data_IF_214670340805
#
_entry.id   IF_214670340805
#
_cell.length_a   1.000
_cell.length_b   1.000
_cell.length_c   1.000
_cell.angle_alpha   90.00
_cell.angle_beta   90.00
_cell.angle_gamma   90.00
#
_symmetry.space_group_name_H-M   'P 1'
#
loop_
_entity.id
_entity.type
_entity.pdbx_description
1 polymer ?
#
# COMPACT_ATOMS: atom_id res chain seq x y z
N UNK A 1 -6.62 -5.71 10.40
CA UNK A 1 -6.30 -4.56 9.61
C UNK A 1 -4.69 -4.73 9.35
N UNK A 2 -4.58 -4.69 8.33
CA UNK A 2 -2.82 -4.93 8.15
C UNK A 2 -2.09 -3.63 7.86
N UNK A 3 -0.95 -3.82 8.21
CA UNK A 3 0.03 -2.37 8.28
C UNK A 3 0.98 -2.13 7.21
N UNK A 4 1.21 -1.51 7.09
CA UNK A 4 2.48 -0.98 6.01
C UNK A 4 3.84 -1.77 5.92
N UNK A 5 3.91 -2.09 7.40
CA UNK A 5 5.47 -2.51 7.47
C UNK A 5 4.87 -4.54 7.20
N UNK A 6 3.61 -4.81 7.86
CA UNK A 6 3.14 -5.90 7.34
C UNK A 6 3.54 -6.10 6.01
N UNK A 7 2.16 -5.10 5.32
CA UNK A 7 2.49 -5.67 4.13
C UNK A 7 3.53 -5.48 3.16
N UNK A 8 4.30 -5.13 3.58
CA UNK A 8 5.70 -4.75 2.68
C UNK A 8 6.59 -6.06 3.42
N UNK A 9 6.22 -6.63 4.92
CA UNK A 9 7.40 -7.85 4.80
C UNK A 9 6.48 -9.37 3.98
N UNK A 10 5.43 -9.16 4.00
CA UNK A 10 4.91 -10.48 2.96
C UNK A 10 5.08 -9.90 1.44
N UNK A 11 5.57 -8.88 1.04
CA UNK A 11 6.05 -8.46 -0.22
C UNK A 11 7.39 -9.14 -0.28
N UNK A 12 8.57 -9.34 0.91
CA UNK A 12 9.85 -9.43 0.21
C UNK A 12 10.36 -10.55 1.07
N UNK A 13 9.28 -11.47 1.77
CA UNK A 13 8.91 -12.66 2.03
C UNK A 13 8.15 -13.76 0.80
N UNK A 14 7.31 -13.18 -0.10
CA UNK A 14 6.81 -13.55 -1.32
C UNK A 14 7.46 -14.93 -1.72
N UNK A 15 7.34 -15.96 -1.80
CA UNK A 15 7.67 -17.19 -2.25
C UNK A 15 7.56 -17.55 -3.46
N UNK A 16 6.56 -16.82 -4.17
CA UNK A 16 5.83 -17.53 -5.46
C UNK A 16 4.73 -18.25 -4.95
N UNK A 17 3.80 -17.84 -3.80
CA UNK A 17 3.00 -18.67 -3.50
C UNK A 17 1.58 -17.42 -4.63
N UNK A 18 1.00 -18.21 -5.06
CA UNK A 18 -0.45 -17.36 -5.71
C UNK A 18 -1.57 -16.87 -5.06
N UNK A 19 -2.00 -17.50 -3.97
CA UNK A 19 -3.13 -16.71 -3.12
C UNK A 19 -2.32 -15.77 -2.63
N UNK A 20 -1.17 -15.61 -1.87
CA UNK A 20 -0.18 -14.64 -1.47
C UNK A 20 -0.18 -13.33 -2.69
N UNK A 21 0.29 -13.79 -3.92
CA UNK A 21 0.26 -13.17 -5.31
C UNK A 21 -0.95 -12.51 -4.90
N UNK A 22 -2.51 -13.21 -5.26
CA UNK A 22 -3.40 -12.18 -5.24
C UNK A 22 -3.88 -11.32 -4.24
N UNK A 23 -3.38 -11.54 -2.90
CA UNK A 23 -3.37 -10.65 -1.84
C UNK A 23 -3.14 -9.68 -2.27
N UNK A 24 -2.06 -9.49 -2.46
CA UNK A 24 -0.78 -8.90 -2.62
C UNK A 24 -1.47 -7.83 -3.60
N UNK A 25 -1.55 -8.49 -4.65
CA UNK A 25 -2.15 -7.39 -5.44
C UNK A 25 -4.03 -6.50 -5.41
N UNK A 26 -4.15 -7.58 -4.77
CA UNK A 26 -5.92 -6.73 -4.28
C UNK A 26 -5.83 -5.94 -3.33
N UNK A 27 -4.56 -5.93 -2.21
CA UNK A 27 -4.25 -4.71 -0.83
C UNK A 27 -3.11 -3.98 -1.45
N UNK A 28 -3.00 -3.56 -2.82
CA UNK A 28 -1.87 -2.85 -3.37
C UNK A 28 -2.25 -0.99 -2.55
N UNK A 29 -3.37 -0.79 -2.70
CA UNK A 29 -3.34 0.37 -1.71
C UNK A 29 -2.63 0.71 -0.42
N UNK A 30 -2.45 -0.62 0.31
CA UNK A 30 -1.77 -0.01 1.66
C UNK A 30 -0.63 0.51 1.32
N UNK A 31 -0.10 -0.03 0.35
CA UNK A 31 1.55 0.54 -0.53
C UNK A 31 1.28 1.64 -1.52
N UNK A 32 -0.16 2.49 -1.62
CA UNK A 32 -0.71 3.39 -2.28
C UNK A 32 -0.81 3.19 -3.76
N UNK A 33 -0.76 1.55 -3.95
CA UNK A 33 -0.64 1.30 -5.17
C UNK A 33 -2.17 0.82 -5.22
N UNK A 34 -2.87 1.33 -6.39
CA UNK A 34 -4.04 0.75 -6.95
C UNK A 34 -4.05 -0.04 -8.18
N UNK A 35 -4.99 -1.44 -7.76
CA UNK A 35 -5.03 -2.43 -8.98
C UNK A 35 -4.64 -1.22 -10.51
N UNK A 36 -5.47 0.01 -10.45
CA UNK A 36 -5.24 0.73 -12.12
C UNK A 36 -3.89 0.92 -11.93
N UNK A 37 -2.93 2.04 -11.00
CA UNK A 37 -1.54 1.95 -11.02
C UNK A 37 -0.73 0.68 -11.31
N UNK A 38 -1.04 -0.26 -10.76
CA UNK A 38 -0.81 -1.63 -11.28
C UNK A 38 -0.68 -1.51 -13.08
N UNK A 39 -1.75 -1.51 -13.35
CA UNK A 39 -2.61 -2.07 -14.96
C UNK A 39 -1.64 -0.81 -15.77
N UNK A 40 -1.48 0.21 -15.26
CA UNK A 40 -0.87 1.43 -16.05
C UNK A 40 0.46 1.14 -15.97
N UNK A 41 1.17 0.55 -14.91
CA UNK A 41 2.61 0.76 -14.81
C UNK A 41 3.35 -0.44 -16.13
N UNK A 42 2.76 -1.83 -16.20
CA UNK A 42 3.25 -2.77 -16.66
C UNK A 42 2.31 -2.66 -18.24
N UNK A 43 1.53 -1.78 -18.43
CA UNK A 43 0.40 -1.77 -19.31
C UNK A 43 -0.39 -2.74 -19.96
N UNK A 44 -1.09 -3.20 -18.60
CA UNK A 44 -2.08 -4.55 -18.36
C UNK A 44 -3.51 -3.53 -19.26
N UNK A 45 -4.09 -4.76 -19.52
CA UNK A 45 -5.41 -4.35 -19.76
C UNK A 45 -6.35 -3.98 -17.39
N UNK A 46 -6.70 -2.79 -17.31
CA UNK A 46 -7.44 -2.70 -15.83
C UNK A 46 -8.44 -4.68 -15.68
N UNK A 47 -9.00 -4.89 -16.39
CA UNK A 47 -9.64 -6.13 -15.99
C UNK A 47 -8.90 -7.31 -16.06
N UNK A 48 -7.69 -7.27 -16.37
CA UNK A 48 -6.70 -8.27 -16.28
C UNK A 48 -5.88 -8.26 -14.90
N UNK A 49 -5.86 -7.10 -14.79
CA UNK A 49 -4.79 -6.68 -13.09
C UNK A 49 -6.02 -7.56 -11.91
N UNK A 50 -7.41 -6.75 -12.35
CA UNK A 50 -8.68 -7.07 -11.30
C UNK A 50 -8.71 -8.79 -10.92
N UNK A 51 -8.51 -9.91 -12.65
CA UNK A 51 -8.74 -11.20 -12.25
C UNK A 51 -7.47 -11.54 -11.35
N UNK A 52 -6.09 -10.86 -11.31
CA UNK A 52 -5.42 -11.56 -10.73
C UNK A 52 -5.57 -11.16 -9.18
N UNK A 53 -6.16 -9.80 -8.83
CA UNK A 53 -6.92 -9.56 -7.61
C UNK A 53 -7.69 -10.36 -6.86
N UNK A 54 -8.59 -11.07 -7.83
CA UNK A 54 -9.84 -12.28 -7.32
C UNK A 54 -9.20 -13.40 -7.69
N UNK A 55 -7.74 -14.30 -8.02
CA UNK A 55 -7.17 -15.14 -8.22
C UNK A 55 -7.83 -16.17 -8.97
N UNK A 56 -8.98 -15.42 -10.21
CA UNK A 56 -8.97 -15.93 -11.10
C UNK A 56 -8.02 -16.43 -12.24
N UNK A 57 -7.58 -15.43 -12.54
CA UNK A 57 -5.99 -15.63 -13.68
C UNK A 57 -4.85 -14.89 -12.54
N UNK A 58 -3.62 -15.88 -12.96
CA UNK A 58 -2.38 -15.20 -12.37
C UNK A 58 -1.48 -15.06 -13.79
N UNK A 59 -0.69 -13.98 -13.72
CA UNK A 59 0.46 -13.54 -14.98
C UNK A 59 1.54 -14.77 -14.50
N UNK A 60 2.38 -14.88 -15.93
CA UNK A 60 3.91 -15.96 -15.73
C UNK A 60 4.20 -15.09 -13.99
N UNK A 61 5.05 -16.05 -13.37
CA UNK A 61 5.99 -16.16 -12.51
C UNK A 61 6.85 -14.70 -12.79
N UNK A 62 7.29 -14.70 -13.97
CA UNK A 62 8.23 -13.47 -14.18
C UNK A 62 7.83 -12.36 -13.85
N UNK A 63 6.23 -12.22 -14.41
CA UNK A 63 5.34 -11.03 -14.02
C UNK A 63 5.10 -10.58 -12.75
N UNK A 64 4.94 -11.91 -12.16
CA UNK A 64 4.54 -11.74 -10.78
C UNK A 64 5.56 -11.20 -9.70
N UNK A 65 6.70 -11.36 -10.10
CA UNK A 65 8.20 -11.06 -9.27
C UNK A 65 8.13 -9.59 -9.99
N UNK A 66 8.03 -9.07 -10.58
CA UNK A 66 8.11 -7.53 -10.76
C UNK A 66 6.91 -6.81 -10.69
N UNK A 67 5.74 -7.40 -10.12
CA UNK A 67 4.59 -6.66 -9.60
C UNK A 67 5.02 -6.58 -7.92
N UNK A 68 5.48 -7.86 -7.61
CA UNK A 68 6.05 -7.21 -6.11
C UNK A 68 6.88 -6.66 -5.99
N UNK A 69 7.75 -6.88 -6.44
CA UNK A 69 9.14 -5.81 -6.57
C UNK A 69 8.49 -4.75 -7.24
N UNK A 70 7.56 -4.18 -7.31
CA UNK A 70 7.32 -2.46 -7.03
C UNK A 70 5.96 -2.14 -6.20
N UNK A 71 5.38 -3.31 -5.33
CA UNK A 71 4.43 -3.18 -4.36
C UNK A 71 5.72 -3.01 -3.18
N UNK A 72 6.34 -4.03 -3.04
CA UNK A 72 7.45 -4.05 -2.15
C UNK A 72 8.38 -2.25 -2.00
N UNK A 73 8.84 -2.16 -3.22
CA UNK A 73 9.49 -0.82 -3.31
C UNK A 73 9.02 0.52 -2.91
N UNK A 74 7.19 0.18 -2.94
CA UNK A 74 6.56 1.60 -2.85
C UNK A 74 5.97 1.58 -1.20
N UNK A 75 6.02 0.43 -0.91
CA UNK A 75 5.27 -0.11 0.71
C UNK A 75 6.77 0.47 1.19
N UNK A 76 8.03 -0.26 1.25
CA UNK A 76 9.45 0.61 1.94
C UNK A 76 9.55 1.73 1.74
N UNK A 77 8.86 2.95 0.77
CA UNK A 77 8.65 4.34 0.83
C UNK A 77 8.33 5.00 0.94
N UNK A 78 6.84 4.44 1.59
CA UNK A 78 5.58 4.95 2.67
C UNK A 78 6.29 4.53 4.29
N UNK A 79 6.35 3.27 4.22
CA UNK A 79 7.09 2.80 5.72
C UNK A 79 7.59 4.20 6.05
N UNK A 80 9.38 4.32 5.32
CA UNK A 80 10.22 5.22 5.24
C UNK A 80 9.60 6.76 5.91
N UNK A 81 8.68 6.97 5.01
CA UNK A 81 7.97 8.28 4.81
C UNK A 81 7.05 8.39 6.10
N UNK A 82 6.82 7.88 6.82
CA UNK A 82 5.85 7.78 7.83
C UNK A 82 6.81 7.69 9.23
N UNK A 83 7.86 6.77 8.89
CA UNK A 83 8.94 7.01 10.31
C UNK A 83 9.75 8.45 10.33
N UNK A 84 9.55 9.12 9.22
CA UNK A 84 10.41 10.63 9.33
C UNK A 84 9.41 11.58 9.57
N UNK A 85 8.98 11.23 9.26
CA UNK A 85 7.11 12.63 9.50
C UNK A 85 7.42 12.87 10.67
N UNK A 86 8.03 14.46 10.71
CA UNK A 86 7.86 15.07 12.21
C UNK A 86 6.67 15.06 12.02
N UNK A 87 5.67 14.48 13.49
CA UNK A 87 4.66 15.31 14.47
C UNK A 87 4.69 16.76 14.19
N UNK A 88 3.48 17.37 12.94
CA UNK A 88 3.08 19.12 13.61
C UNK A 88 2.79 19.52 15.01
N UNK A 89 3.18 20.21 16.01
CA UNK A 89 2.67 20.38 16.75
C UNK A 89 0.93 20.84 17.00
N UNK A 90 0.85 19.81 17.47
CA UNK A 90 -0.94 20.30 17.74
C UNK A 90 -1.07 21.53 18.12
N UNK A 91 -1.95 22.43 17.54
CA UNK A 91 -2.08 23.37 17.88
C UNK A 91 -3.02 22.72 18.97
N UNK A 92 -2.77 23.56 20.69
CA UNK A 92 -3.58 23.16 21.54
C UNK A 92 -4.07 24.65 21.57
N UNK A 93 -5.46 24.29 21.10
CA UNK A 93 -6.65 25.32 21.43
C UNK A 93 -7.12 25.60 22.96
N UNK A 94 -5.83 25.91 23.85
CA UNK A 94 -6.47 26.24 25.13
C UNK A 94 -6.00 28.00 24.91
N UNK A 95 -7.08 28.37 25.16
CA UNK A 95 -7.40 29.98 25.26
C UNK A 95 -9.07 29.86 25.86
N UNK A 96 -8.85 29.22 27.26
CA UNK A 96 -9.70 29.93 27.99
C UNK A 96 -9.20 31.17 28.60
N UNK A 97 -10.12 32.23 28.45
CA UNK A 97 -10.21 33.23 29.34
C UNK A 97 -11.75 33.26 29.38
N UNK A 98 -11.81 32.88 30.67
CA UNK A 98 -13.19 33.35 31.97
C UNK A 98 -12.44 34.69 32.22
N UNK A 99 -13.10 35.95 32.08
CA UNK A 99 -13.31 37.14 33.18
C UNK A 99 -14.71 37.73 32.67
N UNK A 100 -15.39 38.23 33.89
CA UNK A 100 -17.12 38.87 33.99
C UNK A 100 -17.28 40.23 33.67
N UNK A 101 -18.16 40.82 33.20
CA UNK A 101 -18.83 42.18 33.20
C UNK A 101 -20.53 42.05 32.62
N UNK A 102 -21.13 42.46 33.31
CA UNK A 102 -21.92 43.15 34.49
C UNK A 102 -22.85 43.08 34.64
#
# INVERSE_FOLDING_TARGET
MVTIEQYRQICAEWNGDSAEFSWLVEHGDIAGVSQRAIADEFEFAPSTVSRWAAGEALPHKRIQKLVIGVLEKKARRLENAAANAIPLPRKIAGHEQSLPQS
#
